data_IF_156143617613
#
_entry.id   IF_156143617613
#
_cell.length_a   1.000
_cell.length_b   1.000
_cell.length_c   1.000
_cell.angle_alpha   90.00
_cell.angle_beta   90.00
_cell.angle_gamma   90.00
#
_symmetry.space_group_name_H-M   'P 1'
#
loop_
_entity.id
_entity.type
_entity.pdbx_description
1 polymer ?
#
# COMPACT_ATOMS: atom_id res chain seq x y z
N UNK A 1 -2.79 11.10 2.23
CA UNK A 1 -3.74 11.77 1.86
C UNK A 1 -3.93 12.42 0.72
N UNK A 2 -5.60 12.68 0.18
CA UNK A 2 -5.51 13.21 -1.06
C UNK A 2 -6.59 14.73 -0.89
N UNK A 3 -5.94 15.57 -2.05
CA UNK A 3 -6.15 16.96 -1.77
C UNK A 3 -6.17 17.59 -3.25
N UNK A 4 -7.64 18.57 -3.36
CA UNK A 4 -7.47 19.19 -4.42
C UNK A 4 -5.88 20.08 -4.73
N UNK A 5 -6.02 20.49 -6.21
CA UNK A 5 -4.29 21.31 -6.66
C UNK A 5 -4.83 22.11 -6.63
N UNK A 6 -6.45 22.64 -6.87
CA UNK A 6 -6.58 24.15 -7.62
C UNK A 6 -8.48 23.84 -7.32
N UNK A 7 -8.80 25.16 -7.54
CA UNK A 7 -10.57 25.06 -7.80
C UNK A 7 -10.71 24.89 -8.97
N UNK A 8 -9.88 24.33 -10.36
CA UNK A 8 -10.23 23.63 -11.65
C UNK A 8 -10.61 21.94 -10.93
N UNK A 9 -11.91 21.67 -11.33
CA UNK A 9 -12.06 20.21 -11.44
C UNK A 9 -11.66 19.13 -12.34
N UNK A 10 -10.86 20.09 -13.25
CA UNK A 10 -10.40 18.95 -14.63
C UNK A 10 -8.75 18.89 -13.82
N UNK A 11 -8.38 19.52 -13.09
CA UNK A 11 -6.94 19.54 -12.58
C UNK A 11 -6.42 18.36 -11.31
N UNK A 12 -5.27 17.38 -12.02
CA UNK A 12 -5.13 16.48 -11.37
C UNK A 12 -5.13 16.69 -9.67
N UNK A 13 -5.29 15.68 -8.86
CA UNK A 13 -5.29 16.25 -7.53
C UNK A 13 -3.89 15.64 -6.98
N UNK A 14 -3.47 16.22 -5.54
CA UNK A 14 -1.98 15.80 -5.01
C UNK A 14 -2.31 14.70 -4.16
N UNK A 15 -1.95 13.79 -4.37
CA UNK A 15 -1.92 12.28 -3.86
C UNK A 15 -0.72 12.38 -3.06
N UNK A 16 -0.98 11.93 -1.78
CA UNK A 16 0.27 11.59 -1.02
C UNK A 16 0.14 10.23 -0.28
N UNK A 17 0.72 9.23 -0.87
CA UNK A 17 0.34 7.70 -0.20
C UNK A 17 1.11 7.31 1.28
N UNK A 18 1.98 7.59 1.28
CA UNK A 18 2.76 7.43 2.60
C UNK A 18 3.37 6.10 2.76
N UNK A 19 3.81 5.76 1.63
CA UNK A 19 3.88 4.31 1.65
C UNK A 19 5.19 4.21 2.17
N UNK A 20 5.69 3.41 2.76
CA UNK A 20 6.66 2.64 3.61
C UNK A 20 6.93 3.73 5.11
N UNK A 21 5.99 4.93 5.44
CA UNK A 21 5.89 5.69 6.79
C UNK A 21 6.05 5.03 7.49
N UNK A 22 5.38 3.69 7.76
CA UNK A 22 5.55 2.70 9.29
C UNK A 22 6.28 2.18 8.38
N UNK A 23 7.47 2.09 9.80
CA UNK A 23 8.34 1.12 9.71
C UNK A 23 8.04 -0.02 9.86
N UNK A 24 6.72 -1.01 9.97
CA UNK A 24 5.93 -1.80 10.24
C UNK A 24 5.66 -2.52 8.79
N UNK A 25 5.53 -1.50 7.82
CA UNK A 25 5.06 -1.31 6.42
C UNK A 25 6.06 -2.54 6.21
N UNK A 26 7.81 -1.82 6.49
CA UNK A 26 8.87 -2.50 5.49
C UNK A 26 9.24 -3.66 6.29
N UNK A 27 8.88 -4.01 7.45
CA UNK A 27 8.80 -5.54 8.22
C UNK A 27 8.51 -6.58 7.42
N UNK A 28 7.08 -5.95 7.54
CA UNK A 28 5.75 -7.53 7.02
C UNK A 28 6.69 -7.86 5.51
N UNK A 29 6.73 -6.75 4.85
CA UNK A 29 7.25 -6.97 3.09
C UNK A 29 8.53 -7.76 3.62
N UNK A 30 9.57 -7.65 4.38
CA UNK A 30 10.80 -8.50 4.39
C UNK A 30 10.11 -9.64 4.97
N UNK A 31 9.41 -9.75 5.79
CA UNK A 31 8.95 -11.40 6.23
C UNK A 31 8.70 -11.70 4.99
N UNK A 32 7.71 -11.03 4.64
CA UNK A 32 7.07 -11.87 3.15
C UNK A 32 8.25 -12.56 2.02
N UNK A 33 8.92 -11.64 1.80
CA UNK A 33 10.61 -11.60 0.94
C UNK A 33 10.84 -12.92 1.68
N UNK A 34 11.53 -13.70 2.97
CA UNK A 34 11.82 -14.65 3.74
C UNK A 34 10.77 -15.68 3.33
N UNK A 35 9.61 -15.31 3.34
CA UNK A 35 8.69 -16.74 3.37
C UNK A 35 9.05 -17.05 2.10
N UNK A 36 8.65 -16.07 0.60
CA UNK A 36 9.06 -16.62 -0.62
C UNK A 36 10.24 -17.20 -0.56
N UNK A 37 11.73 -16.29 -0.10
CA UNK A 37 12.60 -17.42 -0.38
C UNK A 37 12.72 -18.86 0.65
N UNK A 38 11.91 -19.13 1.32
CA UNK A 38 12.13 -20.24 2.24
C UNK A 38 11.01 -21.41 1.38
N UNK A 39 10.04 -20.97 0.95
CA UNK A 39 8.78 -21.72 -0.03
C UNK A 39 9.78 -21.72 -1.48
N UNK A 40 10.41 -21.41 -2.22
CA UNK A 40 10.70 -21.92 -2.94
C UNK A 40 11.94 -23.22 -2.71
N UNK A 41 13.07 -23.55 -1.62
CA UNK A 41 13.78 -23.98 -0.64
C UNK A 41 12.71 -25.47 -0.30
N UNK A 42 11.45 -25.43 -0.29
CA UNK A 42 10.72 -26.62 0.03
C UNK A 42 10.52 -27.90 -0.17
N UNK A 43 10.31 -28.97 0.06
CA UNK A 43 10.25 -30.47 -0.58
C UNK A 43 9.48 -30.08 -2.18
N UNK A 44 8.41 -29.64 -1.90
CA UNK A 44 7.54 -29.80 -3.10
C UNK A 44 7.65 -29.15 -4.02
N UNK A 45 8.18 -27.93 -3.73
CA UNK A 45 8.89 -27.15 -4.85
C UNK A 45 10.32 -26.93 -5.27
N UNK A 46 11.23 -27.51 -4.75
CA UNK A 46 12.82 -27.92 -4.55
C UNK A 46 12.86 -28.53 -6.12
N UNK A 47 11.73 -29.64 -6.51
CA UNK A 47 11.84 -30.58 -7.90
C UNK A 47 12.38 -29.32 -9.18
N UNK A 48 11.60 -27.92 -8.89
CA UNK A 48 11.40 -27.33 -9.82
C UNK A 48 12.52 -25.93 -10.44
N UNK A 49 13.44 -26.67 -9.32
CA UNK A 49 14.39 -25.38 -9.77
C UNK A 49 14.57 -23.65 -9.40
N UNK A 50 13.63 -23.47 -8.68
CA UNK A 50 12.99 -22.08 -8.77
C UNK A 50 14.44 -21.04 -8.42
N UNK A 51 14.41 -20.15 -9.43
CA UNK A 51 15.06 -18.64 -9.35
C UNK A 51 14.90 -17.86 -9.10
N UNK A 52 15.53 -16.72 -8.10
CA UNK A 52 15.04 -15.09 -8.63
C UNK A 52 15.84 -15.15 -9.88
N UNK A 53 14.78 -13.79 -10.21
CA UNK A 53 15.52 -13.54 -11.93
C UNK A 53 15.93 -12.53 -11.81
N UNK A 54 15.87 -11.75 -11.21
CA UNK A 54 16.32 -10.69 -11.10
C UNK A 54 17.15 -10.14 -9.69
N UNK A 55 18.39 -10.95 -9.37
CA UNK A 55 19.32 -10.26 -8.36
C UNK A 55 19.70 -9.05 -7.95
N UNK A 56 19.69 -8.19 -9.27
CA UNK A 56 20.79 -6.82 -9.16
C UNK A 56 19.87 -5.87 -9.40
N UNK A 57 19.57 -5.25 -8.47
CA UNK A 57 18.91 -3.63 -8.03
C UNK A 57 19.96 -2.74 -8.34
N UNK A 58 20.21 -2.05 -8.77
CA UNK A 58 21.69 -1.20 -9.10
C UNK A 58 21.66 -0.05 -7.96
N UNK A 59 20.76 -0.20 -7.36
CA UNK A 59 20.44 1.21 -5.95
C UNK A 59 21.15 0.61 -4.90
N UNK A 60 21.23 -0.53 -4.98
CA UNK A 60 21.13 -1.75 -3.84
C UNK A 60 22.55 -2.65 -4.10
N UNK A 61 23.34 -2.46 -4.92
CA UNK A 61 24.74 -2.98 -5.19
C UNK A 61 25.86 -2.96 -4.06
N UNK A 62 25.29 -1.86 -2.93
CA UNK A 62 26.15 -1.30 -2.38
C UNK A 62 26.37 -2.67 -0.91
N UNK A 63 25.42 -3.01 -1.06
CA UNK A 63 24.86 -4.56 0.04
C UNK A 63 24.93 -5.55 -0.29
N UNK A 64 25.56 -6.82 0.06
CA UNK A 64 25.79 -8.09 0.09
C UNK A 64 24.47 -8.78 0.02
N UNK A 65 24.51 -9.55 -1.43
CA UNK A 65 23.17 -9.96 -1.81
C UNK A 65 23.52 -11.75 -0.98
N UNK A 66 22.34 -12.14 -0.41
CA UNK A 66 20.80 -11.79 -0.40
C UNK A 66 20.88 -10.90 1.26
N UNK A 67 21.29 -10.37 1.69
CA UNK A 67 21.80 -9.59 2.97
C UNK A 67 20.15 -8.88 3.55
N UNK A 68 19.80 -9.05 5.05
CA UNK A 68 18.63 -8.04 5.43
C UNK A 68 18.64 -6.58 4.63
N UNK A 69 19.81 -6.10 4.81
CA UNK A 69 20.19 -4.54 3.89
C UNK A 69 19.73 -4.51 2.72
N UNK A 70 19.97 -5.90 2.33
CA UNK A 70 20.02 -5.91 0.75
C UNK A 70 18.55 -5.48 0.46
N UNK A 71 18.00 -6.69 1.04
CA UNK A 71 16.53 -6.73 0.99
C UNK A 71 15.75 -5.22 1.49
N UNK A 72 16.14 -4.63 2.56
CA UNK A 72 15.64 -3.34 3.15
C UNK A 72 15.66 -2.12 1.96
N UNK A 73 17.18 -1.67 1.36
CA UNK A 73 17.11 -1.54 0.11
C UNK A 73 15.75 -1.90 -0.55
N UNK A 74 15.93 -2.96 -1.46
CA UNK A 74 15.17 -3.07 -2.62
C UNK A 74 13.76 -3.37 -2.24
N UNK A 75 13.00 -3.18 -0.94
CA UNK A 75 11.40 -2.83 -0.64
C UNK A 75 11.51 -1.37 -0.97
N UNK A 76 12.36 -0.31 -0.78
CA UNK A 76 12.15 1.14 -0.78
C UNK A 76 12.48 1.29 -2.38
N UNK A 77 13.45 0.75 -3.10
CA UNK A 77 13.66 1.27 -4.52
C UNK A 77 12.60 0.13 -5.36
N UNK A 78 12.06 -0.68 -4.85
CA UNK A 78 11.05 -1.68 -5.85
C UNK A 78 9.10 -1.62 -5.78
N UNK A 79 8.95 -1.09 -3.95
CA UNK A 79 7.97 -1.43 -3.67
C UNK A 79 7.00 0.22 -4.71
N UNK A 80 5.89 -0.24 -5.51
CA UNK A 80 4.71 0.56 -6.22
C UNK A 80 4.00 0.41 -5.10
N UNK A 81 2.60 1.23 -6.09
CA UNK A 81 1.32 1.63 -5.33
C UNK A 81 0.75 0.59 -6.06
N UNK A 82 0.10 -0.49 -4.89
CA UNK A 82 -0.81 -1.35 -5.19
C UNK A 82 -2.70 -1.39 -5.73
N UNK A 83 -2.64 0.02 -6.16
CA UNK A 83 -3.69 0.52 -6.87
C UNK A 83 -5.29 0.07 -6.38
N UNK A 84 -4.72 -0.26 -4.75
CA UNK A 84 -6.09 -0.53 -3.77
C UNK A 84 -6.54 0.54 -2.94
N UNK A 85 -6.30 1.77 -3.59
CA UNK A 85 -6.68 3.39 -2.56
C UNK A 85 -7.64 2.74 -1.93
N UNK A 86 -7.90 3.14 -1.01
CA UNK A 86 -9.61 3.14 -0.06
C UNK A 86 -9.57 4.20 1.23
N UNK A 87 -10.28 4.65 1.63
CA UNK A 87 -10.78 5.51 2.83
C UNK A 87 -10.90 6.77 3.09
N UNK A 88 -10.73 7.23 1.79
CA UNK A 88 -11.00 8.51 1.48
C UNK A 88 -12.04 9.88 1.43
N UNK A 89 -13.25 9.16 1.58
CA UNK A 89 -14.78 9.52 2.84
C UNK A 89 -14.98 8.29 3.40
N UNK A 90 -14.35 7.83 4.16
CA UNK A 90 -14.80 7.12 5.63
C UNK A 90 -15.91 7.00 5.97
N UNK A 91 -16.66 5.83 5.93
CA UNK A 91 -17.88 5.51 6.41
C UNK A 91 -17.58 5.27 8.25
N UNK A 92 -18.36 6.02 8.88
CA UNK A 92 -18.34 6.00 10.55
C UNK A 92 -19.70 5.97 11.36
N UNK A 93 -19.28 5.21 12.66
CA UNK A 93 -20.92 5.67 13.40
C UNK A 93 -20.67 7.44 13.56
N UNK A 94 -21.42 7.37 13.97
CA UNK A 94 -21.92 9.20 14.70
C UNK A 94 -21.03 9.88 15.48
N UNK A 95 -20.23 8.85 16.29
CA UNK A 95 -19.28 9.82 16.99
C UNK A 95 -17.62 9.71 16.71
N UNK A 96 -17.60 9.35 15.48
CA UNK A 96 -16.24 9.16 15.03
C UNK A 96 -16.05 10.05 14.32
N UNK A 97 -14.65 11.82 14.53
CA UNK A 97 -15.04 12.48 13.96
C UNK A 97 -14.28 12.64 12.53
N UNK A 98 -13.87 11.15 12.37
CA UNK A 98 -12.77 11.87 10.88
C UNK A 98 -13.88 10.57 9.46
N UNK A 99 -15.40 10.17 10.23
CA UNK A 99 -16.67 10.04 9.12
C UNK A 99 -17.18 10.81 8.32
N UNK A 100 -16.61 10.29 6.76
CA UNK A 100 -17.20 11.55 6.27
C UNK A 100 -18.97 11.02 5.75
N UNK A 101 -19.18 9.94 5.71
CA UNK A 101 -20.84 9.34 5.66
C UNK A 101 -20.83 8.28 6.62
N UNK A 102 -22.41 7.93 6.59
CA UNK A 102 -22.70 7.58 7.37
C UNK A 102 -22.65 6.28 7.00
N UNK A 103 -23.18 5.04 8.08
CA UNK A 103 -24.05 3.50 7.38
C UNK A 103 -24.97 3.16 6.22
N UNK A 104 -25.47 4.04 5.82
CA UNK A 104 -26.57 4.72 4.70
C UNK A 104 -25.72 5.11 3.48
N UNK A 105 -24.56 5.66 3.71
CA UNK A 105 -23.69 6.30 2.52
C UNK A 105 -24.07 7.53 2.34
N UNK A 106 -24.57 8.20 3.23
CA UNK A 106 -25.32 9.41 3.74
C UNK A 106 -23.98 10.84 3.95
N UNK A 107 -24.23 11.44 2.77
CA UNK A 107 -22.88 12.59 3.29
C UNK A 107 -23.22 13.27 4.36
N UNK A 108 -22.51 13.29 5.68
CA UNK A 108 -23.05 14.01 6.99
C UNK A 108 -23.00 15.40 6.34
N UNK A 109 -24.18 16.30 6.42
CA UNK A 109 -24.30 17.67 6.46
C UNK A 109 -25.21 17.90 5.69
N UNK A 110 -24.92 16.88 4.38
CA UNK A 110 -25.76 17.52 2.96
C UNK A 110 -26.77 16.42 2.72
N UNK A 111 -27.94 17.06 2.39
CA UNK A 111 -28.91 16.32 1.77
C UNK A 111 -28.74 16.15 0.43
N UNK A 112 -29.22 14.68 0.45
CA UNK A 112 -29.75 13.99 -0.71
C UNK A 112 -28.18 13.55 -1.19
N UNK A 113 -26.87 13.58 -0.68
CA UNK A 113 -25.61 13.35 -1.60
C UNK A 113 -25.25 11.70 -0.71
N UNK A 114 -24.79 10.90 -1.46
CA UNK A 114 -24.35 10.12 -1.06
C UNK A 114 -22.74 10.14 -2.01
N UNK A 115 -21.84 8.76 -1.08
CA UNK A 115 -20.66 8.17 -2.07
C UNK A 115 -20.38 7.08 -1.92
N UNK A 116 -20.54 6.23 -2.83
CA UNK A 116 -20.62 4.83 -2.93
C UNK A 116 -19.36 4.22 -4.05
N UNK A 117 -18.69 3.91 -3.25
CA UNK A 117 -16.96 3.70 -4.26
C UNK A 117 -16.03 3.22 -3.26
N UNK A 118 -14.79 2.43 -3.58
CA UNK A 118 -13.91 2.48 -2.13
C UNK A 118 -13.17 3.58 -0.85
N UNK A 119 -13.74 4.34 -1.06
CA UNK A 119 -13.57 5.74 -0.55
C UNK A 119 -14.05 5.23 1.01
N UNK A 120 -15.36 4.99 0.70
CA UNK A 120 -15.63 5.21 2.02
C UNK A 120 -15.68 3.33 2.91
N UNK A 121 -14.88 2.61 2.40
CA UNK A 121 -14.76 1.32 2.89
C UNK A 121 -13.36 2.04 4.69
N UNK A 122 -14.12 2.16 5.88
CA UNK A 122 -13.71 2.04 7.15
C UNK A 122 -12.95 0.84 7.12
N UNK A 123 -11.48 1.40 7.57
CA UNK A 123 -10.48 0.22 8.19
C UNK A 123 -10.63 -1.14 8.36
#
# INVERSE_FOLDING_TARGET
TLKLASNDPTAKPLIQANYLQDPQDAAVLLEGIQLALSLMNSTSLSKYNISLMYPSIAACAQFPFPSIDYWNCAIRQETGPENHQAGSCKMGPANDPMAVVDPQLRVRGVRGLRVADTSIMPK
#
